data_IF_229529591813
#
_entry.id   IF_229529591813
#
_cell.length_a   1.000
_cell.length_b   1.000
_cell.length_c   1.000
_cell.angle_alpha   90.00
_cell.angle_beta   90.00
_cell.angle_gamma   90.00
#
_symmetry.space_group_name_H-M   'P 1'
#
loop_
_entity.id
_entity.type
_entity.pdbx_description
1 polymer ?
#
# COMPACT_ATOMS: atom_id res chain seq x y z
N UNK A 1 65.13 17.28 19.95
CA UNK A 1 64.54 17.65 21.35
C UNK A 1 63.54 16.42 21.22
N UNK A 2 63.49 15.14 21.82
CA UNK A 2 62.84 13.99 21.84
C UNK A 2 61.68 13.99 22.97
N UNK A 3 60.66 13.27 22.94
CA UNK A 3 60.25 12.76 23.96
C UNK A 3 58.94 11.61 23.45
N UNK A 4 59.61 10.46 24.27
CA UNK A 4 58.72 9.33 23.61
C UNK A 4 57.52 9.16 24.80
N UNK A 5 56.81 8.02 24.71
CA UNK A 5 56.01 6.93 25.54
C UNK A 5 54.27 7.58 25.32
N UNK A 6 53.55 6.60 25.18
CA UNK A 6 53.48 4.74 25.83
C UNK A 6 52.35 4.48 24.95
N UNK A 7 52.55 3.49 24.41
CA UNK A 7 51.09 2.67 23.78
C UNK A 7 50.52 1.91 25.07
N UNK A 8 49.61 1.85 25.34
CA UNK A 8 48.67 0.37 25.52
C UNK A 8 47.23 0.26 25.47
N UNK A 9 47.42 -1.49 24.86
CA UNK A 9 46.69 -2.44 24.48
C UNK A 9 45.93 -2.69 25.52
N UNK A 10 44.56 -2.83 25.58
CA UNK A 10 44.00 -3.65 26.75
C UNK A 10 42.84 -4.58 25.70
N UNK A 11 43.23 -5.66 25.76
CA UNK A 11 42.92 -6.90 25.35
C UNK A 11 41.13 -7.58 26.39
N UNK A 12 40.42 -7.83 25.97
CA UNK A 12 39.16 -8.19 26.52
C UNK A 12 39.03 -9.56 27.18
N UNK A 13 38.67 -9.57 28.61
CA UNK A 13 38.52 -10.36 29.35
C UNK A 13 37.40 -11.42 29.12
N UNK A 14 37.74 -12.79 29.28
CA UNK A 14 36.75 -13.68 28.96
C UNK A 14 36.05 -14.21 29.97
N UNK A 15 34.57 -13.83 30.22
CA UNK A 15 33.84 -14.26 31.52
C UNK A 15 32.82 -15.59 30.64
N UNK A 16 33.56 -16.47 30.84
CA UNK A 16 32.26 -17.63 30.87
C UNK A 16 30.78 -18.03 31.98
N UNK A 17 29.93 -17.62 30.93
CA UNK A 17 28.28 -17.65 31.46
C UNK A 17 28.00 -18.97 31.08
N UNK A 18 27.73 -20.23 32.04
CA UNK A 18 26.94 -21.08 31.92
C UNK A 18 26.07 -21.20 31.35
N UNK A 19 26.11 -22.03 30.05
CA UNK A 19 24.35 -22.82 29.86
C UNK A 19 24.05 -23.65 30.81
N UNK A 20 22.86 -23.16 30.78
CA UNK A 20 21.71 -24.19 31.60
C UNK A 20 20.95 -25.13 30.55
N UNK A 21 20.99 -26.43 31.02
CA UNK A 21 20.55 -27.35 30.01
C UNK A 21 19.11 -27.49 30.61
N UNK A 22 18.35 -27.49 29.49
CA UNK A 22 16.62 -27.60 30.30
C UNK A 22 16.57 -28.93 29.69
N UNK A 23 15.75 -29.57 31.13
CA UNK A 23 15.36 -30.90 30.58
C UNK A 23 14.43 -31.42 29.35
N UNK A 24 14.57 -32.97 29.09
CA UNK A 24 13.55 -32.92 28.48
C UNK A 24 12.20 -33.17 28.73
N UNK A 25 10.82 -32.27 28.72
CA UNK A 25 9.40 -32.32 28.79
C UNK A 25 8.70 -34.12 28.40
N UNK A 26 8.31 -34.50 29.39
CA UNK A 26 7.62 -35.79 29.35
C UNK A 26 6.40 -35.41 28.41
N UNK A 27 6.58 -36.33 27.56
CA UNK A 27 4.77 -37.08 26.96
C UNK A 27 4.18 -37.43 27.58
N UNK A 28 2.85 -36.80 27.94
CA UNK A 28 1.69 -37.81 28.50
C UNK A 28 0.86 -38.00 28.00
N UNK A 29 0.51 -39.29 27.28
CA UNK A 29 -0.86 -40.24 26.93
C UNK A 29 -1.85 -40.15 27.16
N UNK A 30 -2.84 -38.93 26.83
CA UNK A 30 -4.26 -39.21 27.32
C UNK A 30 -4.74 -40.24 26.61
N UNK A 31 -5.39 -41.44 26.42
CA UNK A 31 -6.31 -42.07 25.95
C UNK A 31 -7.91 -41.72 26.04
N UNK A 32 -8.02 -41.79 24.75
CA UNK A 32 -10.12 -40.85 25.06
C UNK A 32 -10.57 -40.73 23.64
N UNK A 33 -10.86 -42.23 23.07
CA UNK A 33 -11.89 -42.29 21.76
C UNK A 33 -13.28 -42.29 22.14
N UNK A 34 -13.99 -41.81 21.71
CA UNK A 34 -15.53 -41.90 22.07
C UNK A 34 -15.74 -42.12 20.43
N UNK A 35 -15.91 -43.29 20.21
CA UNK A 35 -16.55 -43.75 18.74
C UNK A 35 -18.32 -43.21 18.87
N UNK A 36 -18.93 -42.60 18.30
CA UNK A 36 -19.95 -42.22 17.83
C UNK A 36 -20.66 -43.20 16.52
N UNK A 37 -21.13 -44.23 16.80
CA UNK A 37 -21.79 -44.78 15.36
C UNK A 37 -23.34 -44.26 15.19
N UNK A 38 -23.89 -43.65 14.32
CA UNK A 38 -24.72 -43.52 13.72
C UNK A 38 -25.45 -44.98 12.90
N UNK A 39 -26.54 -44.99 13.40
CA UNK A 39 -26.97 -46.26 12.74
C UNK A 39 -28.10 -45.54 11.26
N UNK A 40 -27.42 -46.84 10.28
CA UNK A 40 -28.15 -45.76 9.50
C UNK A 40 -29.38 -47.72 9.08
N UNK A 41 -30.98 -47.32 8.96
CA UNK A 41 -32.10 -48.70 8.87
C UNK A 41 -31.98 -48.20 7.17
N UNK A 42 -32.16 -49.08 7.25
CA UNK A 42 -32.29 -49.52 5.04
C UNK A 42 -33.96 -49.69 4.53
N UNK A 43 -33.88 -49.87 3.34
CA UNK A 43 -34.83 -50.42 2.38
C UNK A 43 -36.45 -49.55 2.39
N UNK A 44 -36.27 -49.45 1.23
CA UNK A 44 -37.24 -50.35 0.22
C UNK A 44 -36.65 -49.93 -1.00
N UNK A 45 -36.56 -50.42 -2.05
CA UNK A 45 -37.24 -50.81 -3.40
C UNK A 45 -37.37 -49.68 -4.45
N UNK A 46 -36.39 -49.36 -5.58
CA UNK A 46 -36.95 -49.01 -6.84
C UNK A 46 -38.12 -49.36 -7.42
N UNK A 47 -39.00 -48.74 -8.75
CA UNK A 47 -39.50 -49.26 -9.67
C UNK A 47 -39.73 -47.61 -10.87
N UNK A 48 -39.43 -47.75 -11.95
CA UNK A 48 -39.49 -46.99 -12.75
C UNK A 48 -40.73 -47.11 -13.59
N UNK A 49 -41.31 -45.85 -13.94
CA UNK A 49 -42.65 -45.29 -14.32
C UNK A 49 -44.04 -45.17 -14.18
N UNK A 50 -44.35 -44.37 -13.71
CA UNK A 50 -45.58 -43.38 -13.84
C UNK A 50 -45.38 -41.99 -13.63
N UNK A 51 -46.20 -41.55 -15.03
CA UNK A 51 -45.78 -40.44 -15.33
C UNK A 51 -47.22 -39.37 -15.72
N UNK A 52 -47.29 -38.31 -15.40
CA UNK A 52 -48.59 -37.16 -15.40
C UNK A 52 -49.63 -37.34 -14.29
N UNK A 53 -49.65 -36.18 -13.71
CA UNK A 53 -51.16 -35.17 -12.88
C UNK A 53 -50.30 -33.86 -12.36
N UNK A 54 -50.58 -33.30 -13.19
CA UNK A 54 -50.76 -31.76 -12.41
C UNK A 54 -51.69 -31.49 -10.96
N UNK A 55 -50.67 -30.64 -10.59
CA UNK A 55 -51.61 -30.20 -8.84
C UNK A 55 -50.98 -29.12 -8.42
N UNK A 56 -51.55 -28.15 -8.38
CA UNK A 56 -50.60 -26.78 -7.52
C UNK A 56 -50.93 -27.23 -6.63
N UNK A 57 -49.60 -26.75 -5.40
CA UNK A 57 -49.70 -27.21 -4.22
C UNK A 57 -48.54 -26.42 -3.71
N UNK A 58 -49.11 -24.80 -3.05
CA UNK A 58 -47.98 -23.56 -2.60
C UNK A 58 -47.49 -24.65 -1.03
N UNK A 59 -46.03 -24.74 -1.44
CA UNK A 59 -46.04 -25.18 0.26
C UNK A 59 -45.20 -23.45 0.15
N UNK A 60 -45.89 -22.91 1.59
CA UNK A 60 -45.59 -21.68 2.01
C UNK A 60 -44.34 -21.82 3.21
N UNK A 61 -43.31 -22.55 2.74
CA UNK A 61 -42.38 -22.56 3.80
C UNK A 61 -41.75 -21.51 4.44
N UNK A 62 -42.32 -20.78 5.91
CA UNK A 62 -41.91 -19.72 6.57
C UNK A 62 -40.30 -20.34 6.96
N UNK A 63 -39.26 -19.92 6.23
CA UNK A 63 -37.95 -19.68 6.65
C UNK A 63 -37.87 -18.35 7.62
N UNK A 64 -38.02 -18.69 9.13
CA UNK A 64 -37.43 -17.69 10.09
C UNK A 64 -36.25 -17.35 9.71
N UNK A 65 -35.92 -16.32 9.60
CA UNK A 65 -34.71 -15.62 9.60
C UNK A 65 -33.75 -15.79 10.61
N UNK A 66 -33.26 -16.81 10.51
CA UNK A 66 -31.71 -16.65 11.40
C UNK A 66 -31.08 -15.54 11.63
N UNK A 67 -31.15 -14.28 12.40
CA UNK A 67 -30.46 -13.24 12.30
C UNK A 67 -28.50 -13.05 12.29
N UNK A 68 -28.46 -12.09 11.71
CA UNK A 68 -26.71 -12.05 11.59
C UNK A 68 -26.14 -11.64 10.07
N UNK A 69 -27.13 -11.13 9.32
CA UNK A 69 -26.76 -10.72 7.65
C UNK A 69 -26.92 -9.42 7.46
N UNK A 70 -26.17 -8.88 8.19
CA UNK A 70 -26.44 -7.00 7.47
C UNK A 70 -26.62 -6.73 6.23
N UNK A 71 -27.51 -6.11 5.63
CA UNK A 71 -28.28 -5.94 4.58
C UNK A 71 -26.42 -5.84 3.61
N UNK A 72 -26.26 -6.00 2.44
CA UNK A 72 -24.94 -5.22 2.06
C UNK A 72 -25.79 -3.89 1.55
N UNK A 73 -24.88 -3.10 2.19
CA UNK A 73 -25.58 -1.65 1.98
C UNK A 73 -24.73 -0.94 0.11
N UNK A 74 -26.18 -0.82 -0.16
CA UNK A 74 -25.85 -0.74 -1.79
C UNK A 74 -24.85 0.89 -1.86
N UNK A 75 -23.76 0.80 -2.85
CA UNK A 75 -23.10 1.58 -3.42
C UNK A 75 -23.48 3.28 -3.41
N UNK A 76 -22.98 4.46 -2.76
CA UNK A 76 -23.76 5.50 -3.39
C UNK A 76 -23.28 6.31 -4.41
N UNK A 77 -23.91 6.75 -5.60
CA UNK A 77 -23.38 7.12 -6.51
C UNK A 77 -23.21 8.79 -5.94
N UNK A 78 -22.13 9.22 -5.96
CA UNK A 78 -21.97 10.78 -5.72
C UNK A 78 -21.90 11.60 -6.90
N UNK A 79 -21.37 11.26 -7.64
CA UNK A 79 -21.51 11.65 -9.19
C UNK A 79 -21.28 10.99 -10.40
N UNK A 80 -21.44 11.46 -11.65
CA UNK A 80 -21.30 10.38 -13.02
C UNK A 80 -20.31 9.64 -12.37
N UNK A 81 -19.02 10.48 -12.11
CA UNK A 81 -17.79 9.34 -12.43
C UNK A 81 -17.48 8.64 -11.18
N UNK A 82 -18.03 9.04 -9.67
CA UNK A 82 -17.71 8.75 -8.06
C UNK A 82 -18.76 8.22 -8.10
N UNK A 83 -18.79 6.96 -7.48
CA UNK A 83 -19.07 6.20 -6.50
C UNK A 83 -18.60 6.16 -4.59
N UNK A 84 -19.51 5.92 -3.81
CA UNK A 84 -18.53 5.98 -2.30
C UNK A 84 -19.03 3.91 -2.45
N UNK A 85 -18.14 3.41 -1.92
CA UNK A 85 -18.61 1.83 -2.19
C UNK A 85 -17.92 1.81 -0.27
N UNK A 86 -19.31 1.14 0.03
CA UNK A 86 -19.32 0.36 1.74
C UNK A 86 -18.10 -0.21 1.85
N UNK A 87 -17.21 -0.50 2.92
CA UNK A 87 -16.42 -1.22 2.93
C UNK A 87 -16.56 -2.12 4.56
N UNK A 88 -16.47 -3.29 4.87
CA UNK A 88 -16.86 -3.99 5.83
C UNK A 88 -15.56 -3.92 7.36
N UNK A 89 -15.26 -2.61 7.21
CA UNK A 89 -14.34 -2.61 8.18
C UNK A 89 -14.77 -1.61 9.54
N UNK A 90 -13.59 -1.58 10.69
CA UNK A 90 -14.28 -0.99 11.59
C UNK A 90 -13.97 0.49 11.85
N UNK A 91 -14.80 1.57 12.23
CA UNK A 91 -14.30 3.12 12.25
C UNK A 91 -12.44 3.26 12.75
N UNK A 92 -11.90 4.08 12.33
CA UNK A 92 -10.72 4.37 12.90
C UNK A 92 -9.81 3.86 11.68
N UNK A 93 -10.16 2.71 10.60
CA UNK A 93 -9.42 2.04 9.53
C UNK A 93 -8.88 3.09 8.85
N UNK A 94 -7.75 3.42 8.61
CA UNK A 94 -7.07 4.34 7.06
C UNK A 94 -6.80 3.27 6.14
N UNK A 95 -7.63 3.59 4.87
CA UNK A 95 -7.06 2.50 3.92
C UNK A 95 -5.24 3.30 3.52
N UNK A 96 -4.82 2.20 3.42
CA UNK A 96 -3.42 2.13 3.00
C UNK A 96 -2.98 2.42 1.30
N UNK A 97 -2.81 0.93 0.67
CA UNK A 97 -2.81 0.98 -0.53
C UNK A 97 -3.83 -0.22 -0.81
N UNK A 98 -3.77 -0.07 -2.53
CA UNK A 98 -4.88 -0.88 -3.37
C UNK A 98 -3.77 -1.37 -4.49
N UNK A 99 -4.31 -2.69 -4.45
CA UNK A 99 -4.01 -3.93 -5.90
C UNK A 99 -4.64 -4.23 -6.42
N UNK A 100 -4.35 -4.19 -7.65
CA UNK A 100 -5.33 -5.24 -8.68
C UNK A 100 -4.52 -6.43 -9.43
N UNK A 101 -4.69 -7.99 -9.73
CA UNK A 101 -4.46 -8.73 -10.20
C UNK A 101 -4.64 -8.14 -12.04
N UNK A 102 -6.16 -8.21 -12.07
CA UNK A 102 -6.98 -8.08 -13.58
C UNK A 102 -7.86 -7.01 -13.34
N UNK A 103 -8.63 -6.41 -14.40
CA UNK A 103 -9.89 -5.39 -13.98
C UNK A 103 -10.87 -5.69 -12.60
N UNK A 104 -10.83 -6.87 -12.23
CA UNK A 104 -12.03 -7.38 -11.52
C UNK A 104 -11.05 -8.20 -9.92
N UNK A 105 -10.19 -8.76 -9.94
CA UNK A 105 -10.13 -9.12 -8.79
C UNK A 105 -8.61 -8.31 -8.13
N UNK A 106 -8.43 -8.10 -7.01
CA UNK A 106 -8.31 -6.75 -6.25
C UNK A 106 -8.21 -7.26 -4.81
N UNK A 107 -7.19 -6.47 -4.57
CA UNK A 107 -6.74 -6.35 -2.76
C UNK A 107 -6.80 -5.32 -1.67
N UNK A 108 -7.67 -4.67 -1.26
CA UNK A 108 -7.22 -3.28 -0.44
C UNK A 108 -7.10 -3.61 0.65
N UNK A 109 -5.54 -2.68 1.58
CA UNK A 109 -4.86 -3.08 2.42
C UNK A 109 -5.53 -1.57 3.24
N UNK A 110 -5.32 -2.03 4.73
CA UNK A 110 -5.36 -0.57 5.36
C UNK A 110 -4.49 -1.15 7.06
N UNK A 111 -4.71 0.08 8.03
CA UNK A 111 -4.30 -0.39 9.54
C UNK A 111 -5.25 -1.28 10.29
N UNK A 112 -4.90 -2.03 11.09
CA UNK A 112 -5.06 -2.91 11.92
C UNK A 112 -5.39 -4.45 11.11
N UNK A 113 -4.12 -4.64 10.66
CA UNK A 113 -4.59 -6.05 9.61
C UNK A 113 -5.47 -5.72 8.49
N UNK A 114 -6.33 -4.74 8.16
CA UNK A 114 -7.01 -4.60 7.52
C UNK A 114 -6.70 -5.32 6.16
N UNK A 115 -7.08 -6.20 5.54
CA UNK A 115 -7.08 -6.95 4.02
C UNK A 115 -8.54 -6.84 3.49
N UNK A 116 -8.61 -6.62 2.56
CA UNK A 116 -9.79 -7.12 1.84
C UNK A 116 -10.33 -7.35 0.80
N UNK A 117 -10.81 -7.99 -0.02
CA UNK A 117 -11.05 -8.59 -1.52
C UNK A 117 -12.29 -8.51 -2.12
N UNK A 118 -11.75 -7.99 -3.72
CA UNK A 118 -12.80 -7.83 -4.57
C UNK A 118 -12.76 -8.90 -5.48
N UNK A 119 -13.40 -9.43 -6.38
CA UNK A 119 -13.89 -9.85 -7.83
C UNK A 119 -14.47 -9.48 -8.71
N UNK A 120 -15.22 -8.42 -8.49
CA UNK A 120 -15.75 -7.15 -9.54
C UNK A 120 -15.56 -5.74 -9.80
N UNK A 121 -14.32 -5.81 -9.80
CA UNK A 121 -13.81 -4.65 -9.66
C UNK A 121 -13.74 -3.52 -8.80
N UNK A 122 -13.85 -4.03 -7.84
CA UNK A 122 -13.85 -2.77 -6.12
C UNK A 122 -15.29 -2.74 -6.07
N UNK A 123 -16.69 -3.35 -6.38
CA UNK A 123 -18.03 -2.66 -6.36
C UNK A 123 -17.95 -3.43 -4.59
N UNK A 124 -17.75 -4.64 -4.52
CA UNK A 124 -17.92 -4.96 -3.20
C UNK A 124 -16.55 -5.94 -2.94
N UNK A 125 -16.55 -5.86 -1.34
CA UNK A 125 -15.40 -6.09 -0.53
C UNK A 125 -15.66 -7.16 0.15
N UNK A 126 -15.03 -8.17 0.48
CA UNK A 126 -14.96 -9.17 1.75
C UNK A 126 -13.86 -9.00 2.26
N UNK A 127 -13.51 -8.89 3.82
CA UNK A 127 -12.26 -9.39 4.68
C UNK A 127 -11.88 -10.90 4.30
N UNK A 128 -10.56 -10.92 4.34
CA UNK A 128 -9.53 -11.44 3.81
C UNK A 128 -8.69 -11.62 4.76
N UNK A 129 -8.27 -12.70 5.41
CA UNK A 129 -7.26 -12.95 6.20
C UNK A 129 -6.02 -13.80 5.57
N UNK A 130 -4.68 -13.36 5.38
CA UNK A 130 -3.65 -14.44 4.96
C UNK A 130 -2.77 -15.38 6.38
N UNK A 131 -3.02 -16.53 6.61
CA UNK A 131 -2.68 -17.38 7.44
C UNK A 131 -0.79 -17.44 7.87
N UNK A 132 -0.30 -17.17 6.78
CA UNK A 132 1.23 -16.94 6.67
C UNK A 132 1.35 -15.45 7.17
N UNK A 133 0.52 -14.72 7.37
CA UNK A 133 0.76 -13.08 8.18
C UNK A 133 0.10 -13.35 9.57
N UNK A 134 -0.69 -14.50 10.18
CA UNK A 134 -0.65 -14.74 11.75
C UNK A 134 0.46 -14.69 12.60
N UNK A 135 -0.13 -13.96 13.59
CA UNK A 135 1.18 -14.13 14.30
C UNK A 135 -0.07 -13.41 15.64
N UNK A 136 -0.07 -14.43 17.00
CA UNK A 136 -0.61 -13.53 17.89
C UNK A 136 -0.14 -12.63 18.62
N UNK A 137 1.42 -12.44 18.53
CA UNK A 137 2.13 -10.96 19.39
C UNK A 137 1.84 -9.70 18.39
N UNK A 138 1.33 -9.46 17.27
CA UNK A 138 1.04 -8.51 16.45
C UNK A 138 0.29 -8.34 15.70
N UNK A 139 -0.49 -6.90 15.61
CA UNK A 139 -1.43 -6.10 14.70
C UNK A 139 -0.32 -5.32 13.31
N UNK A 140 -0.54 -6.37 12.54
CA UNK A 140 0.64 -5.47 11.19
C UNK A 140 -0.37 -4.66 10.42
N UNK A 141 0.57 -3.89 10.05
CA UNK A 141 -0.36 -2.33 9.17
C UNK A 141 0.42 -2.91 7.71
N UNK A 142 -0.10 -3.52 6.78
CA UNK A 142 0.22 -3.44 5.68
C UNK A 142 0.36 -1.90 4.62
N UNK A 143 1.36 -1.85 4.45
CA UNK A 143 1.57 -0.84 3.95
C UNK A 143 1.34 -0.43 2.26
N UNK A 144 2.09 -1.63 1.83
CA UNK A 144 2.21 -1.30 0.08
C UNK A 144 1.41 -2.99 -0.16
N UNK A 145 0.98 -2.94 -1.47
CA UNK A 145 0.89 -3.92 -2.11
C UNK A 145 1.13 -3.91 -3.62
N UNK A 146 1.54 -4.85 -4.49
CA UNK A 146 1.87 -4.90 -5.90
C UNK A 146 2.23 -5.83 -6.61
N UNK A 147 0.90 -5.56 -7.50
CA UNK A 147 1.18 -7.08 -8.54
C UNK A 147 1.89 -6.90 -9.97
N UNK A 148 2.22 -7.81 -10.28
CA UNK A 148 2.99 -7.89 -11.30
C UNK A 148 1.85 -9.02 -12.35
N UNK A 149 2.44 -9.04 -13.74
CA UNK A 149 1.94 -9.90 -15.15
C UNK A 149 1.60 -11.72 -14.19
N UNK A 150 0.69 -12.13 -14.71
CA UNK A 150 1.06 -13.44 -14.11
C UNK A 150 0.41 -14.09 -12.86
N UNK A 151 -0.26 -12.97 -12.18
CA UNK A 151 -1.05 -13.43 -11.15
C UNK A 151 -0.14 -13.45 -9.74
N UNK A 152 1.19 -12.38 -10.07
CA UNK A 152 2.67 -12.60 -9.41
C UNK A 152 2.48 -11.24 -8.51
N UNK A 153 2.51 -11.45 -7.07
CA UNK A 153 2.02 -10.57 -5.68
C UNK A 153 2.31 -10.14 -4.73
N UNK A 154 3.20 -9.39 -4.13
CA UNK A 154 4.10 -8.78 -2.80
C UNK A 154 2.58 -7.82 -1.72
N UNK A 155 3.42 -8.18 -0.82
CA UNK A 155 3.07 -7.48 0.50
C UNK A 155 4.21 -6.94 1.23
N UNK A 156 3.94 -6.10 1.79
CA UNK A 156 5.35 -5.44 2.59
C UNK A 156 4.78 -4.71 3.60
N UNK A 157 4.98 -4.23 5.09
CA UNK A 157 4.12 -3.82 6.60
C UNK A 157 4.58 -3.90 7.05
N UNK A 158 4.34 -2.87 8.55
CA UNK A 158 4.92 -3.04 9.86
C UNK A 158 4.15 -3.28 10.94
N UNK A 159 4.80 -4.06 12.12
CA UNK A 159 6.32 -4.26 12.15
C UNK A 159 6.39 -5.11 10.61
N UNK A 160 8.19 -5.30 10.16
CA UNK A 160 8.54 -5.48 9.05
C UNK A 160 8.25 -7.00 8.27
N UNK A 161 7.45 -7.28 7.14
CA UNK A 161 6.74 -8.15 6.96
C UNK A 161 6.86 -8.43 5.90
N UNK A 162 7.11 -9.24 5.08
CA UNK A 162 6.65 -9.33 3.66
C UNK A 162 6.22 -10.78 3.15
N UNK A 163 5.40 -10.33 2.51
CA UNK A 163 4.12 -11.66 1.79
C UNK A 163 4.16 -11.68 0.23
N UNK A 164 4.43 -13.04 -0.38
CA UNK A 164 4.26 -12.93 -1.89
C UNK A 164 3.40 -14.13 -1.91
N UNK A 165 2.93 -14.11 -3.31
CA UNK A 165 2.22 -14.86 -4.22
C UNK A 165 2.82 -15.27 -5.27
N UNK A 166 2.27 -16.22 -6.18
CA UNK A 166 2.29 -16.56 -7.95
C UNK A 166 0.94 -16.82 -8.30
N UNK A 167 -0.14 -17.04 -7.75
CA UNK A 167 -1.24 -17.73 -8.08
C UNK A 167 -2.45 -16.75 -8.04
N UNK A 168 -2.40 -14.93 -8.23
CA UNK A 168 -3.35 -14.27 -8.23
C UNK A 168 -3.56 -13.73 -6.23
N UNK A 169 -2.60 -14.35 -5.33
CA UNK A 169 -3.00 -14.03 -4.13
C UNK A 169 -4.07 -14.83 -3.90
N UNK A 170 -4.24 -16.12 -4.64
CA UNK A 170 -5.09 -17.15 -3.56
C UNK A 170 -4.72 -17.97 -2.65
N UNK A 171 -2.90 -17.94 -2.69
CA UNK A 171 -1.97 -18.34 -1.57
C UNK A 171 -0.74 -17.62 -1.37
N UNK A 172 -0.66 -17.35 -0.21
CA UNK A 172 0.03 -16.18 0.42
C UNK A 172 1.33 -17.09 1.14
N UNK A 173 2.72 -16.85 0.83
CA UNK A 173 3.45 -17.10 1.65
C UNK A 173 4.45 -16.10 2.58
N UNK A 174 4.91 -16.55 3.57
CA UNK A 174 5.83 -15.20 3.97
C UNK A 174 7.13 -15.72 3.63
N UNK A 175 7.95 -14.57 3.07
CA UNK A 175 9.21 -14.72 2.88
C UNK A 175 9.90 -14.14 4.17
N UNK A 176 10.51 -14.42 5.04
CA UNK A 176 11.98 -13.93 5.98
C UNK A 176 12.68 -12.47 5.48
N UNK A 177 12.72 -11.75 6.22
CA UNK A 177 13.10 -10.48 5.92
C UNK A 177 14.75 -11.04 7.05
N UNK A 178 15.50 -10.19 6.90
CA UNK A 178 16.77 -10.00 6.91
C UNK A 178 16.73 -9.09 8.89
N UNK A 179 16.97 -9.89 9.59
CA UNK A 179 17.05 -8.95 11.06
C UNK A 179 17.46 -7.59 11.26
N UNK A 180 18.88 -7.72 10.25
CA UNK A 180 20.32 -6.70 9.61
C UNK A 180 19.15 -5.52 8.50
N UNK A 181 17.81 -5.11 8.11
CA UNK A 181 17.04 -4.83 7.35
C UNK A 181 16.93 -3.47 7.93
N UNK A 182 17.59 -2.32 7.41
CA UNK A 182 17.60 -1.08 7.84
C UNK A 182 16.19 -0.60 7.93
N UNK A 183 15.27 -0.06 8.94
CA UNK A 183 13.92 0.31 8.89
C UNK A 183 12.73 -0.68 8.97
N UNK A 184 12.04 -0.25 8.22
CA UNK A 184 10.79 -1.47 8.01
C UNK A 184 10.05 -0.57 6.54
N UNK A 185 9.90 -2.06 5.96
CA UNK A 185 9.19 -2.05 4.72
C UNK A 185 8.04 -1.39 4.54
N UNK A 186 8.15 -0.03 3.42
CA UNK A 186 7.39 1.20 3.53
C UNK A 186 7.19 1.00 1.63
N UNK A 187 7.55 0.41 0.84
CA UNK A 187 6.72 0.36 -0.28
C UNK A 187 7.54 -1.11 -1.00
N UNK A 188 6.88 -1.98 -2.17
CA UNK A 188 7.33 -2.50 -2.63
C UNK A 188 6.71 -2.68 -4.01
N UNK A 189 7.54 -2.61 -5.29
CA UNK A 189 6.91 -2.77 -6.49
C UNK A 189 7.86 -4.35 -7.28
N UNK A 190 6.82 -5.12 -7.44
CA UNK A 190 7.20 -6.01 -8.76
C UNK A 190 6.97 -5.37 -9.95
N UNK A 191 8.32 -5.90 -10.45
CA UNK A 191 8.61 -6.03 -11.57
C UNK A 191 8.19 -6.41 -13.18
N UNK A 192 8.07 -5.23 -13.90
CA UNK A 192 7.72 -5.89 -15.10
C UNK A 192 9.02 -6.92 -15.61
N UNK A 193 8.71 -8.02 -16.32
CA UNK A 193 9.89 -8.85 -16.27
C UNK A 193 9.31 -10.54 -16.31
N UNK A 194 10.81 -11.08 -15.46
CA UNK A 194 10.87 -12.48 -15.35
C UNK A 194 10.19 -12.37 -13.65
N UNK A 195 9.38 -13.70 -13.33
CA UNK A 195 8.41 -13.77 -12.11
C UNK A 195 9.96 -13.99 -11.19
N UNK A 196 9.31 -13.22 -10.43
CA UNK A 196 10.52 -13.18 -8.78
C UNK A 196 11.10 -12.02 -9.16
N UNK A 197 10.57 -10.92 -10.08
CA UNK A 197 11.32 -9.40 -9.90
C UNK A 197 10.58 -8.30 -8.63
N UNK A 198 11.43 -8.03 -8.09
CA UNK A 198 10.87 -6.85 -7.25
C UNK A 198 11.81 -6.12 -6.42
N UNK A 199 11.19 -4.86 -6.20
CA UNK A 199 12.23 -3.62 -5.66
C UNK A 199 11.38 -3.18 -4.37
N UNK A 200 12.13 -3.13 -3.25
CA UNK A 200 11.29 -2.71 -1.80
C UNK A 200 11.85 -1.79 -1.49
N UNK A 201 11.48 -0.84 -0.86
CA UNK A 201 11.98 0.26 0.07
C UNK A 201 11.66 0.28 1.19
N UNK A 202 12.75 0.27 2.40
CA UNK A 202 12.24 0.76 3.64
C UNK A 202 12.07 2.24 4.11
N UNK A 203 11.61 2.36 5.28
CA UNK A 203 11.42 3.80 5.52
C UNK A 203 12.78 4.62 6.08
N UNK A 204 13.59 3.77 5.70
CA UNK A 204 14.78 4.53 6.45
C UNK A 204 15.62 5.32 4.66
N UNK A 205 15.32 4.82 3.42
CA UNK A 205 15.70 5.01 2.38
C UNK A 205 16.65 4.03 1.68
N UNK A 206 16.46 2.72 2.18
CA UNK A 206 17.63 1.84 1.85
C UNK A 206 16.30 0.88 0.52
N UNK A 207 17.40 0.49 -0.08
CA UNK A 207 16.73 0.20 -1.65
C UNK A 207 17.66 -1.00 -1.61
N UNK A 208 16.34 -2.24 -1.95
CA UNK A 208 17.08 -3.54 -2.36
C UNK A 208 15.89 -4.14 -3.62
N UNK A 209 16.82 -4.90 -4.22
CA UNK A 209 16.01 -5.32 -5.78
C UNK A 209 16.19 -7.11 -5.82
N UNK A 210 15.55 -7.52 -6.28
CA UNK A 210 15.66 -9.12 -5.89
C UNK A 210 15.17 -9.91 -7.83
N UNK A 211 15.61 -10.67 -7.72
CA UNK A 211 15.95 -10.94 -9.26
C UNK A 211 14.86 -12.68 -9.07
N UNK A 212 15.12 -13.11 -7.79
CA UNK A 212 14.73 -14.61 -7.72
C UNK A 212 13.57 -14.93 -7.06
N UNK A 213 12.73 -14.43 -6.94
CA UNK A 213 11.59 -14.47 -6.00
C UNK A 213 11.87 -14.49 -4.48
N UNK A 214 12.81 -13.41 -3.98
CA UNK A 214 13.49 -12.83 -3.15
C UNK A 214 14.23 -14.03 -2.21
N UNK A 215 14.78 -15.39 -3.00
CA UNK A 215 15.56 -16.05 -2.30
C UNK A 215 16.77 -14.75 -1.63
N UNK A 216 17.17 -14.10 -2.77
CA UNK A 216 18.38 -12.90 -2.28
C UNK A 216 17.71 -11.64 -2.57
N UNK A 217 18.12 -10.81 -2.00
CA UNK A 217 18.29 -9.67 -2.10
C UNK A 217 19.79 -8.50 -2.16
N UNK A 218 19.90 -7.78 -3.60
CA UNK A 218 21.11 -7.17 -3.66
C UNK A 218 20.66 -5.76 -3.38
N UNK A 219 21.37 -4.67 -2.36
CA UNK A 219 21.11 -3.69 -2.25
C UNK A 219 21.77 -2.55 -3.43
N UNK A 220 20.41 -2.32 -4.14
CA UNK A 220 21.01 -0.60 -4.96
C UNK A 220 21.13 0.64 -3.67
N UNK A 221 21.01 0.55 -2.88
CA UNK A 221 21.19 1.50 -1.71
C UNK A 221 21.54 0.78 -0.55
N UNK A 222 22.17 0.92 0.16
CA UNK A 222 22.95 0.04 1.27
C UNK A 222 22.50 1.09 2.41
N UNK A 223 23.18 2.45 2.38
CA UNK A 223 23.67 3.38 3.35
C UNK A 223 21.94 3.79 3.46
N UNK A 224 21.44 3.96 5.17
CA UNK A 224 20.09 4.43 4.82
C UNK A 224 20.60 6.73 4.75
N UNK A 225 19.72 7.01 4.43
CA UNK A 225 19.21 8.32 3.76
C UNK A 225 20.20 9.42 4.68
N UNK A 226 19.89 8.80 5.71
CA UNK A 226 20.51 9.99 7.02
C UNK A 226 22.44 10.05 6.74
N UNK A 227 22.54 8.30 6.76
CA UNK A 227 24.11 8.26 6.73
C UNK A 227 24.63 9.51 5.46
N UNK A 228 24.49 9.14 4.21
CA UNK A 228 24.20 9.73 3.06
C UNK A 228 24.79 10.79 3.40
N UNK A 229 23.27 11.74 3.65
CA UNK A 229 23.51 13.33 3.53
C UNK A 229 23.90 13.95 4.42
N UNK A 230 24.54 13.33 5.74
CA UNK A 230 25.73 13.60 6.83
C UNK A 230 27.06 13.82 5.76
N UNK A 231 26.74 12.36 5.12
CA UNK A 231 28.29 12.78 4.07
C UNK A 231 28.69 13.31 3.26
N UNK A 232 27.67 13.33 2.45
CA UNK A 232 27.92 13.95 0.79
C UNK A 232 27.15 15.10 0.38
N UNK A 233 26.09 15.88 0.71
CA UNK A 233 25.36 16.90 0.14
C UNK A 233 24.44 17.78 1.13
N UNK A 234 25.25 17.58 2.39
CA UNK A 234 24.05 18.71 3.37
C UNK A 234 24.46 19.72 2.77
N UNK A 235 25.78 20.76 2.68
CA UNK A 235 26.15 21.49 1.70
C UNK A 235 25.03 22.38 1.13
N UNK A 236 24.01 22.93 1.78
CA UNK A 236 23.27 24.35 0.59
C UNK A 236 21.89 23.47 0.73
N UNK A 237 21.51 22.42 0.85
CA UNK A 237 20.27 21.81 0.91
C UNK A 237 19.77 21.97 2.95
N UNK A 238 18.59 23.03 2.84
CA UNK A 238 18.42 23.26 4.03
C UNK A 238 17.30 22.54 5.04
N UNK A 239 17.53 22.71 5.95
CA UNK A 239 16.99 21.78 6.82
C UNK A 239 17.26 20.13 6.55
N UNK A 240 18.74 19.83 5.47
CA UNK A 240 18.95 18.86 5.64
C UNK A 240 19.84 17.94 6.98
N UNK A 241 20.00 18.87 7.83
CA UNK A 241 20.90 18.75 9.28
C UNK A 241 20.17 17.44 9.99
N UNK A 242 18.70 17.34 9.98
CA UNK A 242 17.72 16.91 11.02
C UNK A 242 16.99 16.33 10.17
N UNK A 243 17.53 15.06 9.22
CA UNK A 243 16.67 14.65 8.53
C UNK A 243 17.00 13.16 9.39
N UNK A 244 15.74 12.52 10.02
CA UNK A 244 15.57 11.49 10.90
C UNK A 244 15.78 10.35 10.31
N UNK A 245 15.56 9.95 8.87
CA UNK A 245 15.61 8.74 7.77
C UNK A 245 13.93 8.52 7.85
N UNK A 246 13.15 9.57 7.52
CA UNK A 246 11.99 9.03 7.08
C UNK A 246 11.57 9.67 5.73
N UNK A 247 10.31 9.31 5.09
CA UNK A 247 9.74 10.01 4.23
C UNK A 247 8.26 10.20 4.57
N UNK A 248 7.56 11.57 4.17
CA UNK A 248 6.44 11.76 4.30
C UNK A 248 5.33 10.83 3.03
N UNK A 249 6.37 10.87 2.30
CA UNK A 249 5.76 10.18 0.37
C UNK A 249 6.91 9.28 -0.29
N UNK A 250 6.65 8.61 -0.77
CA UNK A 250 7.40 7.96 -1.97
C UNK A 250 6.66 7.64 -3.02
N UNK A 251 7.11 8.39 -4.61
CA UNK A 251 6.40 7.80 -5.67
C UNK A 251 7.58 7.23 -6.53
N UNK A 252 7.01 6.51 -7.59
CA UNK A 252 7.91 5.68 -8.73
C UNK A 252 7.29 6.14 -9.94
N UNK A 253 8.13 6.15 -11.16
CA UNK A 253 7.57 6.38 -12.12
C UNK A 253 7.87 5.40 -12.94
N UNK A 254 7.01 5.35 -14.37
CA UNK A 254 7.46 3.98 -15.23
C UNK A 254 8.56 3.64 -15.56
N UNK A 255 9.45 4.62 -15.63
CA UNK A 255 10.99 4.16 -15.70
C UNK A 255 11.72 3.93 -14.60
N UNK A 256 11.09 3.40 -13.17
CA UNK A 256 11.55 3.44 -12.31
C UNK A 256 12.87 4.13 -11.53
N UNK A 257 12.47 5.66 -11.94
CA UNK A 257 12.63 6.91 -11.06
C UNK A 257 11.86 7.14 -9.84
N UNK A 258 12.75 7.18 -8.63
CA UNK A 258 11.72 7.22 -7.36
C UNK A 258 11.95 9.04 -7.30
N UNK A 259 10.91 9.38 -6.76
CA UNK A 259 10.81 10.75 -6.00
C UNK A 259 9.80 10.91 -4.36
N UNK A 260 10.80 11.21 -3.76
CA UNK A 260 10.74 10.78 -2.48
C UNK A 260 10.61 12.39 -1.49
N UNK A 261 9.65 12.61 -0.35
CA UNK A 261 9.26 13.76 0.53
C UNK A 261 9.73 13.54 1.21
N UNK A 262 11.06 14.76 2.10
CA UNK A 262 11.68 14.71 3.64
C UNK A 262 10.51 14.29 4.78
N UNK A 263 10.55 13.63 5.77
CA UNK A 263 9.16 13.66 6.51
C UNK A 263 8.69 15.04 7.13
N UNK A 264 9.56 15.88 7.15
CA UNK A 264 9.51 17.34 7.71
C UNK A 264 8.82 18.16 6.45
N UNK A 265 8.99 17.73 5.22
CA UNK A 265 8.66 18.43 3.87
C UNK A 265 9.77 19.73 3.69
N UNK A 266 10.67 20.04 3.87
CA UNK A 266 11.79 20.78 3.93
C UNK A 266 12.51 20.81 2.78
N UNK A 267 12.80 19.34 2.66
CA UNK A 267 13.60 19.44 0.73
C UNK A 267 12.84 17.50 0.32
N UNK A 268 13.23 17.61 -0.93
CA UNK A 268 12.95 16.30 -1.19
C UNK A 268 14.08 15.75 -1.61
N UNK A 269 13.62 14.38 -2.50
CA UNK A 269 15.15 13.49 -2.89
C UNK A 269 14.73 12.52 -3.77
N UNK A 270 15.37 12.50 -4.86
CA UNK A 270 15.53 11.63 -6.15
C UNK A 270 16.34 10.57 -6.13
N UNK A 271 15.93 8.96 -6.69
CA UNK A 271 16.63 8.29 -6.96
C UNK A 271 16.44 7.46 -8.57
N UNK A 272 17.69 7.41 -9.29
CA UNK A 272 17.02 6.68 -10.37
C UNK A 272 18.26 5.23 -10.64
N UNK A 273 17.55 4.18 -10.92
CA UNK A 273 18.02 3.32 -11.31
C UNK A 273 19.66 3.33 -11.86
N UNK A 274 20.46 2.62 -11.22
CA UNK A 274 22.38 3.35 -10.87
C UNK A 274 22.61 3.75 -9.98
N UNK A 275 22.09 4.98 -9.50
CA UNK A 275 22.52 5.87 -8.35
C UNK A 275 22.75 5.06 -7.32
N UNK A 276 23.90 5.26 -6.65
CA UNK A 276 24.26 3.86 -4.74
C UNK A 276 23.28 5.02 -3.52
N UNK A 277 23.14 5.94 -3.94
CA UNK A 277 22.44 6.89 -3.06
C UNK A 277 21.47 7.74 -3.70
N UNK A 278 20.57 8.28 -2.93
CA UNK A 278 19.35 8.91 -3.05
C UNK A 278 20.37 10.86 -2.99
N UNK A 279 19.46 11.46 -4.38
CA UNK A 279 19.80 12.48 -4.32
C UNK A 279 19.33 13.65 -3.99
N UNK A 280 19.55 14.77 -2.86
CA UNK A 280 18.84 15.60 -2.05
C UNK A 280 18.46 16.99 -2.82
N UNK A 281 17.43 17.49 -2.95
CA UNK A 281 17.25 18.44 -3.51
C UNK A 281 16.21 19.51 -2.36
N UNK A 282 16.44 21.11 -2.67
CA UNK A 282 15.99 22.20 -2.06
C UNK A 282 14.08 21.89 -2.32
N UNK A 283 13.59 22.35 -1.58
CA UNK A 283 12.51 22.54 -2.80
C UNK A 283 12.12 23.92 -3.22
N UNK A 284 11.30 23.39 -4.73
CA UNK A 284 10.76 24.70 -5.44
C UNK A 284 9.80 25.96 -4.79
N UNK A 285 9.47 25.47 -3.43
CA UNK A 285 8.21 26.12 -3.27
C UNK A 285 8.83 26.78 -1.46
N UNK A 286 8.40 28.03 -1.12
CA UNK A 286 8.66 28.83 0.42
C UNK A 286 7.72 27.78 1.22
N UNK A 287 6.98 27.12 1.30
CA UNK A 287 5.57 26.05 1.73
C UNK A 287 6.88 25.13 2.04
N UNK A 288 6.54 24.77 3.18
CA UNK A 288 6.49 22.57 2.78
C UNK A 288 6.32 21.93 1.89
N UNK A 289 6.57 20.87 1.49
CA UNK A 289 6.49 19.78 1.00
C UNK A 289 5.63 19.00 1.53
N UNK A 290 4.42 18.61 0.60
CA UNK A 290 3.39 17.33 1.39
C UNK A 290 3.47 16.34 0.58
N UNK A 291 3.07 16.47 -0.87
CA UNK A 291 3.45 14.79 -1.67
C UNK A 291 3.79 15.35 -3.01
N UNK A 292 4.49 14.39 -4.02
CA UNK A 292 5.39 14.54 -4.83
C UNK A 292 5.15 13.35 -5.84
N UNK A 293 5.08 13.22 -6.98
CA UNK A 293 4.74 11.95 -8.03
C UNK A 293 4.96 12.66 -9.34
N UNK A 294 4.50 11.89 -10.23
CA UNK A 294 4.69 11.61 -11.30
C UNK A 294 3.84 11.61 -12.42
N UNK A 295 3.67 12.60 -13.56
CA UNK A 295 2.33 12.52 -14.65
C UNK A 295 2.92 11.51 -15.84
N UNK A 296 2.04 10.87 -16.55
CA UNK A 296 2.01 9.60 -17.63
C UNK A 296 3.00 10.02 -18.39
N UNK A 297 3.14 11.44 -18.18
CA UNK A 297 4.52 11.91 -18.97
C UNK A 297 6.01 11.76 -18.83
N UNK A 298 6.26 11.76 -17.39
CA UNK A 298 7.41 11.84 -16.73
C UNK A 298 7.46 12.91 -16.18
N UNK A 299 7.09 14.49 -16.24
CA UNK A 299 7.09 15.44 -15.51
C UNK A 299 6.74 14.99 -14.34
N UNK A 300 7.14 15.84 -12.98
CA UNK A 300 6.85 15.99 -11.78
C UNK A 300 5.86 16.34 -11.24
N UNK A 301 5.06 16.22 -10.80
CA UNK A 301 4.14 17.22 -10.01
C UNK A 301 4.45 17.59 -8.13
N UNK A 302 3.87 18.43 -7.60
CA UNK A 302 4.11 18.87 -6.06
C UNK A 302 3.48 19.32 -5.86
N UNK A 303 2.97 19.01 -4.18
CA UNK A 303 2.31 19.98 -3.61
C UNK A 303 3.03 20.08 -2.20
N UNK A 304 1.86 21.36 -1.60
CA UNK A 304 2.55 21.76 -0.78
C UNK A 304 1.59 22.06 0.26
N UNK A 305 2.35 22.13 1.62
CA UNK A 305 1.29 22.32 2.60
C UNK A 305 1.04 23.57 2.76
N UNK A 306 -0.77 24.08 2.42
CA UNK A 306 -0.97 24.96 2.05
C UNK A 306 -2.01 24.90 0.94
N UNK A 307 -1.83 23.83 0.16
CA UNK A 307 -2.92 23.20 -0.94
C UNK A 307 -2.29 23.88 -2.53
N UNK A 308 -0.75 24.23 -2.53
CA UNK A 308 -0.74 24.86 -3.81
C UNK A 308 -0.50 23.29 -4.71
N UNK A 309 -0.41 23.41 -6.34
CA UNK A 309 -0.14 22.55 -6.95
C UNK A 309 1.28 23.05 -8.20
N UNK A 310 2.26 22.57 -7.91
CA UNK A 310 2.97 22.59 -8.62
C UNK A 310 3.59 21.66 -10.04
N UNK A 311 4.16 22.07 -11.02
CA UNK A 311 4.39 21.20 -11.99
C UNK A 311 5.93 21.35 -12.97
N UNK A 312 6.41 20.51 -12.95
CA UNK A 312 7.57 20.35 -13.81
C UNK A 312 7.50 20.85 -15.15
N UNK A 313 8.24 21.89 -15.65
CA UNK A 313 8.09 22.60 -17.10
C UNK A 313 8.35 21.43 -18.03
N UNK A 314 9.66 20.74 -17.64
CA UNK A 314 10.44 19.31 -18.28
C UNK A 314 10.34 18.04 -17.38
N UNK A 315 10.55 16.67 -18.38
CA UNK A 315 10.74 15.23 -17.80
C UNK A 315 12.06 15.34 -17.26
N UNK A 316 12.20 15.67 -16.04
CA UNK A 316 12.87 15.68 -14.89
C UNK A 316 13.01 16.17 -13.10
N UNK A 317 14.05 15.92 -12.75
CA UNK A 317 13.87 16.02 -11.60
C UNK A 317 14.68 17.29 -10.28
N UNK A 318 14.98 18.11 -11.34
CA UNK A 318 15.30 19.37 -10.62
C UNK A 318 14.57 20.03 -10.51
N UNK A 319 15.46 20.98 -9.29
CA UNK A 319 14.08 22.18 -8.21
C UNK A 319 13.87 23.30 -9.09
N UNK A 320 14.38 23.90 -9.94
CA UNK A 320 14.57 24.82 -10.82
C UNK A 320 13.53 24.82 -11.98
N UNK A 321 12.68 24.03 -12.70
CA UNK A 321 11.62 23.97 -12.91
C UNK A 321 10.51 23.55 -12.80
N UNK A 322 10.10 24.33 -11.50
CA UNK A 322 8.79 24.15 -11.13
C UNK A 322 8.02 25.48 -10.96
N UNK A 323 6.50 25.47 -12.24
CA UNK A 323 5.68 26.17 -11.60
C UNK A 323 4.22 25.91 -11.67
N UNK A 324 3.88 26.96 -10.69
CA UNK A 324 2.47 27.05 -9.76
C UNK A 324 1.20 26.68 -10.94
N UNK A 325 0.16 25.97 -10.17
CA UNK A 325 -0.45 25.65 -11.14
C UNK A 325 -2.08 25.71 -9.98
N UNK A 326 -2.61 26.65 -11.08
CA UNK A 326 -4.25 27.56 -9.81
C UNK A 326 -5.21 26.73 -9.75
N UNK A 327 -4.97 26.17 -8.53
CA UNK A 327 -6.27 24.67 -8.42
C UNK A 327 -7.24 25.24 -7.69
N UNK A 328 -7.32 26.30 -6.76
CA UNK A 328 -8.18 27.22 -6.15
C UNK A 328 -8.23 26.59 -4.72
N UNK A 329 -8.06 25.84 -4.35
CA UNK A 329 -8.14 25.43 -2.99
C UNK A 329 -8.51 25.56 -2.01
N UNK A 330 -8.24 27.63 -1.75
CA UNK A 330 -9.27 28.12 -0.68
C UNK A 330 -8.33 27.61 0.49
N UNK A 331 -7.13 26.78 1.01
CA UNK A 331 -6.57 26.71 2.00
C UNK A 331 -6.91 24.98 2.43
N UNK A 332 -7.29 24.53 1.39
CA UNK A 332 -7.77 22.70 2.16
C UNK A 332 -6.38 22.06 1.19
N UNK A 333 -6.12 21.75 1.69
CA UNK A 333 -4.45 20.65 1.41
C UNK A 333 -4.90 19.81 0.68
N UNK A 334 -4.12 19.89 0.02
CA UNK A 334 -4.25 18.83 -1.11
C UNK A 334 -2.93 17.93 -1.07
N UNK A 335 -3.49 16.37 -1.00
CA UNK A 335 -3.30 15.22 -0.48
C UNK A 335 -2.55 14.46 -1.28
N UNK A 336 -2.65 13.71 -3.03
CA UNK A 336 -2.54 13.56 -3.61
C UNK A 336 -3.09 13.81 -4.94
N UNK A 337 -2.33 13.70 -6.18
CA UNK A 337 -2.67 13.91 -7.50
C UNK A 337 -2.48 12.53 -8.01
N UNK A 338 -3.81 11.98 -8.94
CA UNK A 338 -3.74 11.08 -9.86
C UNK A 338 -4.38 11.20 -11.30
N UNK A 339 -3.20 10.68 -12.03
CA UNK A 339 -4.17 10.70 -13.48
C UNK A 339 -4.62 9.79 -13.83
N UNK A 340 -6.07 9.97 -14.76
CA UNK A 340 -6.48 8.96 -15.31
C UNK A 340 -5.55 8.11 -16.55
N UNK A 341 -5.26 9.49 -17.33
CA UNK A 341 -4.57 9.61 -18.50
C UNK A 341 -4.42 10.43 -18.88
N UNK A 342 -3.31 10.90 -20.11
CA UNK A 342 -2.46 12.09 -20.10
C UNK A 342 -3.32 13.45 -20.21
N UNK A 343 -4.77 13.34 -19.94
CA UNK A 343 -5.23 14.70 -19.84
C UNK A 343 -6.16 14.62 -18.88
N UNK A 344 -6.90 13.44 -18.02
CA UNK A 344 -7.55 13.63 -16.84
C UNK A 344 -6.49 13.38 -15.61
N UNK A 345 -6.67 14.45 -15.29
CA UNK A 345 -6.25 14.37 -13.34
C UNK A 345 -7.04 14.35 -12.75
N UNK A 346 -7.30 14.23 -11.05
CA UNK A 346 -7.48 14.27 -9.78
C UNK A 346 -6.91 14.41 -8.76
N UNK A 347 -6.70 15.67 -8.26
CA UNK A 347 -6.26 15.76 -7.10
C UNK A 347 -7.26 15.91 -5.90
N UNK A 348 -7.03 15.06 -4.74
CA UNK A 348 -7.74 15.01 -3.96
C UNK A 348 -6.87 15.60 -1.77
N UNK A 349 -7.84 15.91 -1.20
CA UNK A 349 -7.59 16.70 -0.15
C UNK A 349 -8.53 16.68 1.08
N UNK A 350 -8.25 17.51 1.99
CA UNK A 350 -8.87 17.57 3.66
C UNK A 350 -10.40 17.55 3.25
N UNK A 351 -11.18 17.02 4.37
CA UNK A 351 -12.35 17.42 3.94
C UNK A 351 -13.69 17.10 2.63
N UNK A 352 -13.20 15.97 2.20
CA UNK A 352 -13.85 15.19 1.04
C UNK A 352 -13.28 16.11 -0.22
N UNK A 353 -12.20 16.85 0.16
CA UNK A 353 -12.19 17.92 -1.36
C UNK A 353 -11.62 17.34 -2.53
N UNK A 354 -12.41 17.27 -3.35
CA UNK A 354 -11.51 16.50 -5.06
C UNK A 354 -12.05 17.61 -6.02
N UNK A 355 -10.55 17.72 -6.71
CA UNK A 355 -10.85 18.20 -7.94
C UNK A 355 -10.38 17.56 -8.83
N UNK A 356 -10.41 18.25 -10.19
CA UNK A 356 -10.61 17.62 -11.79
C UNK A 356 -10.10 18.95 -12.98
N UNK A 357 -8.90 17.86 -13.65
CA UNK A 357 -8.64 18.48 -14.67
C UNK A 357 -8.38 17.91 -15.92
N UNK A 358 -8.80 18.66 -16.89
CA UNK A 358 -8.78 18.02 -18.46
C UNK A 358 -7.55 18.44 -19.26
N UNK A 359 -6.76 18.88 -19.04
CA UNK A 359 -5.24 19.51 -19.59
C UNK A 359 -3.90 19.00 -19.05
N UNK A 360 -3.87 17.49 -18.20
CA UNK A 360 -2.80 17.27 -17.53
C UNK A 360 -2.72 17.79 -16.41
N UNK A 361 -3.37 18.35 -15.72
CA UNK A 361 -3.24 19.08 -14.23
C UNK A 361 -2.33 20.55 -14.61
N UNK A 362 -2.70 21.00 -15.51
CA UNK A 362 -2.49 22.30 -15.82
C UNK A 362 -3.41 23.32 -15.03
N UNK A 363 -4.86 23.15 -15.19
CA UNK A 363 -5.71 23.57 -14.59
C UNK A 363 -6.93 22.86 -14.12
N UNK A 364 -7.31 23.23 -13.22
CA UNK A 364 -7.97 22.66 -12.33
C UNK A 364 -9.74 23.18 -12.03
N UNK A 365 -11.10 22.50 -11.73
CA UNK A 365 -11.85 22.56 -11.63
C UNK A 365 -12.35 21.79 -9.91
N UNK A 366 -13.00 22.89 -9.14
CA UNK A 366 -13.43 21.66 -7.70
C UNK A 366 -14.74 20.74 -8.39
N UNK A 367 -14.76 19.55 -7.64
CA UNK A 367 -15.76 18.43 -7.79
C UNK A 367 -16.40 18.46 -6.63
N UNK A 368 -17.29 19.04 -6.68
CA UNK A 368 -18.40 19.22 -5.50
C UNK A 368 -19.13 17.98 -4.99
N UNK A 369 -19.48 17.19 -5.91
CA UNK A 369 -19.88 15.67 -5.44
C UNK A 369 -19.04 15.08 -4.16
N UNK A 370 -18.19 15.82 -3.59
CA UNK A 370 -17.63 14.74 -3.03
C UNK A 370 -17.68 15.60 -1.44
N UNK A 371 -18.34 16.90 -1.39
CA UNK A 371 -18.33 17.68 -0.58
C UNK A 371 -19.01 16.51 0.81
N UNK A 372 -20.18 16.27 0.79
CA UNK A 372 -20.59 15.35 2.21
C UNK A 372 -19.61 14.67 2.82
N UNK A 373 -18.31 13.81 1.93
CA UNK A 373 -17.78 13.04 2.39
C UNK A 373 -17.16 13.44 3.82
N UNK A 374 -17.63 13.04 5.18
CA UNK A 374 -17.21 13.73 5.82
C UNK A 374 -15.66 12.60 6.08
N UNK A 375 -14.40 13.22 5.31
CA UNK A 375 -13.18 12.66 6.28
C UNK A 375 -12.22 13.55 5.25
N UNK A 376 -11.44 12.89 4.97
CA UNK A 376 -9.81 13.42 4.42
C UNK A 376 -9.58 11.83 3.04
N UNK A 377 -9.44 12.60 2.30
CA UNK A 377 -9.09 11.67 0.88
C UNK A 377 -7.59 11.79 0.74
N UNK A 378 -7.10 10.69 0.85
CA UNK A 378 -5.55 10.19 1.45
C UNK A 378 -4.77 10.10 -0.01
N UNK A 379 -5.37 9.74 -0.88
CA UNK A 379 -4.30 8.58 -2.24
C UNK A 379 -5.65 8.35 -3.31
N UNK A 380 -5.55 8.78 -4.19
CA UNK A 380 -6.08 8.57 -5.57
C UNK A 380 -4.83 7.43 -6.29
N UNK A 381 -5.46 6.41 -7.30
CA UNK A 381 -5.06 5.57 -7.70
C UNK A 381 -6.08 4.70 -9.00
N UNK A 382 -4.94 4.93 -10.82
CA UNK A 382 -5.70 4.67 -11.33
C UNK A 382 -4.80 3.34 -12.09
N UNK A 383 -5.33 2.49 -12.31
CA UNK A 383 -4.81 1.26 -13.13
C UNK A 383 -4.85 1.10 -14.40
N UNK A 384 -6.17 1.60 -14.98
CA UNK A 384 -6.25 1.70 -16.12
C UNK A 384 -7.35 3.07 -16.44
N UNK A 385 -7.79 3.21 -17.50
CA UNK A 385 -8.49 4.89 -17.69
C UNK A 385 -10.36 4.35 -16.80
N UNK A 386 -10.66 2.86 -16.61
CA UNK A 386 -11.69 2.50 -16.60
C UNK A 386 -11.84 1.95 -14.98
N UNK A 387 -10.97 2.48 -14.49
CA UNK A 387 -10.25 1.34 -13.28
C UNK A 387 -9.60 2.06 -12.28
N UNK A 388 -10.23 3.16 -11.11
CA UNK A 388 -9.86 3.81 -10.63
C UNK A 388 -10.58 4.28 -9.03
N UNK A 389 -9.81 4.74 -7.97
CA UNK A 389 -10.14 4.24 -6.78
C UNK A 389 -9.73 6.01 -5.64
N UNK A 390 -10.14 6.46 -5.15
CA UNK A 390 -9.61 7.39 -3.93
C UNK A 390 -10.03 6.88 -2.67
N UNK A 391 -9.09 6.57 -1.77
CA UNK A 391 -8.49 6.00 -0.41
C UNK A 391 -8.94 7.10 0.24
N UNK A 392 -9.38 7.12 1.74
CA UNK A 392 -9.52 8.17 2.81
C UNK A 392 -9.61 7.50 4.40
N UNK A 393 -9.95 8.55 4.82
CA UNK A 393 -9.81 7.55 6.65
C UNK A 393 -11.26 7.04 7.00
N UNK A 394 -11.77 6.44 7.88
CA UNK A 394 -12.78 5.78 8.46
C UNK A 394 -13.44 5.14 7.04
N UNK A 395 -12.27 4.42 6.50
CA UNK A 395 -12.77 3.01 5.48
C UNK A 395 -13.44 3.80 4.02
N UNK A 396 -13.49 5.21 3.98
CA UNK A 396 -14.10 6.07 2.82
C UNK A 396 -13.15 5.52 1.64
N UNK A 397 -14.01 4.60 0.63
CA UNK A 397 -12.98 4.69 -0.42
C UNK A 397 -14.23 5.36 -1.65
N UNK A 398 -14.18 5.67 -2.59
CA UNK A 398 -14.45 5.94 -4.12
C UNK A 398 -13.92 5.55 -4.91
N UNK A 399 -15.30 4.82 -5.41
CA UNK A 399 -14.73 4.11 -7.06
C UNK A 399 -14.88 4.85 -8.58
N UNK A 400 -14.24 5.14 -9.27
CA UNK A 400 -14.55 5.36 -10.61
C UNK A 400 -15.36 4.75 -11.39
N UNK A 401 -16.16 5.46 -11.74
CA UNK A 401 -17.56 4.64 -12.73
C UNK A 401 -17.24 4.54 -14.02
N UNK A 402 -16.85 5.86 -14.71
CA UNK A 402 -16.32 5.53 -15.89
C UNK A 402 -17.12 6.30 -17.33
N UNK A 403 -18.65 6.93 -16.41
CA UNK A 403 -19.81 7.09 -16.96
C UNK A 403 -19.61 8.97 -17.22
N UNK A 404 -18.98 9.43 -17.96
CA UNK A 404 -19.07 10.82 -18.48
C UNK A 404 -20.58 11.07 -18.76
N UNK A 405 -21.66 12.06 -18.66
CA UNK A 405 -23.03 12.26 -18.83
C UNK A 405 -22.91 12.96 -20.35
#
# INVERSE_FOLDING_TARGET
MALAAHSRQVAPALGSSRVKAFAPVRVSRCRGAVVVRAEAQSNDALTRRAVLGAGLATATSLMLPIGGSGSAQANQLLSPEWESVTLPVDKGVVLLDIGFTDDKHGFLLGTRETLLETFDGGKTWKPRSIDAARDEGFNYRFNSISFSGNGEGWIVGKPAILLHTTDGGVNWERIPLSSKLPGAPVRITGLPGKPGQAEMITDQGAIYVTDNTAYTWTAAVQETVDATLNRTVSSGISGASYYEGSFSNLARSASGDYVAVSSRGNFYMTWTPGQTYWLPHNRPAPRRLQNMGFTPSGEVWVTTRGGDVLLSNQPGLSAEDFESVAINSRGFGILDVGFRDEKVAYACGGSGSLYRSEDGGKSWKRDRSTDDVAGNLYAIKFFNPQLGFVLGNDGILLRYTGVSA
#
